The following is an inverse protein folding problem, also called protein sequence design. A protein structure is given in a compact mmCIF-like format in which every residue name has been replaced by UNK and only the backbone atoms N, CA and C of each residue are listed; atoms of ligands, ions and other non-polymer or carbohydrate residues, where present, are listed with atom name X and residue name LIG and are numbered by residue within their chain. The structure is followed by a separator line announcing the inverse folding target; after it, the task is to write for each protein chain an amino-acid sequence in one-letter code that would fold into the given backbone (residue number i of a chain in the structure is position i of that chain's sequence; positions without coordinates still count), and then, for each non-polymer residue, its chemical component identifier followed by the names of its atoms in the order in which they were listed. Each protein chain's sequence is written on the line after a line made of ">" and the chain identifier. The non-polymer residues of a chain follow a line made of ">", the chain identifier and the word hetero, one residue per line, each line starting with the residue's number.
data_IF_526680312535
#
_entry.id   IF_526680312535
#
_cell.length_a   1.000
_cell.length_b   1.000
_cell.length_c   1.000
_cell.angle_alpha   90.00
_cell.angle_beta   90.00
_cell.angle_gamma   90.00
#
_symmetry.space_group_name_H-M   'P 1'
#
loop_
_entity.id
_entity.type
_entity.pdbx_description
1 polymer ?
#
# COMPACT_ATOMS: atom_id res chain seq x y z
N UNK A 1 8.18 16.26 2.27
CA UNK A 1 6.88 17.39 3.60
C UNK A 1 6.16 17.47 2.09
N UNK A 2 4.88 17.24 2.68
CA UNK A 2 3.66 18.12 1.36
C UNK A 2 3.45 19.88 2.00
N UNK A 3 3.72 20.34 1.01
CA UNK A 3 3.89 21.86 0.73
C UNK A 3 2.44 22.07 1.22
N UNK A 4 2.31 23.36 2.44
CA UNK A 4 1.16 23.49 2.55
C UNK A 4 -0.25 22.46 2.70
N UNK A 5 0.19 21.76 3.32
CA UNK A 5 -0.56 20.78 3.99
C UNK A 5 -1.27 21.43 5.63
N UNK A 6 -2.53 21.65 5.43
CA UNK A 6 -3.36 21.73 6.80
C UNK A 6 -3.73 20.93 7.08
N UNK A 7 -3.53 19.84 8.48
CA UNK A 7 -4.53 18.92 8.66
C UNK A 7 -5.20 19.50 9.56
N UNK A 8 -6.91 19.14 8.69
CA UNK A 8 -8.15 19.05 9.54
C UNK A 8 -8.51 18.78 10.96
N UNK A 9 -9.07 19.28 11.72
CA UNK A 9 -9.35 18.95 12.83
C UNK A 9 -10.24 17.42 12.96
N UNK A 10 -9.98 16.70 13.81
CA UNK A 10 -10.76 15.53 13.85
C UNK A 10 -12.21 15.52 13.57
N UNK A 11 -12.80 16.54 14.16
CA UNK A 11 -14.18 16.38 14.03
C UNK A 11 -14.51 17.24 12.98
N UNK A 12 -13.86 16.96 11.50
CA UNK A 12 -14.13 17.98 10.46
C UNK A 12 -13.64 16.77 9.75
N UNK A 13 -13.26 15.65 10.03
CA UNK A 13 -12.77 14.33 9.08
C UNK A 13 -13.73 13.49 9.48
N UNK A 14 -14.70 13.35 8.03
CA UNK A 14 -16.23 12.65 7.79
C UNK A 14 -15.55 11.05 7.79
N UNK A 15 -16.28 10.26 8.16
CA UNK A 15 -15.96 8.77 7.74
C UNK A 15 -16.91 8.57 6.44
N UNK A 16 -16.16 7.50 5.33
CA UNK A 16 -16.47 7.30 4.16
C UNK A 16 -17.16 5.75 4.36
N UNK A 17 -18.39 6.08 4.16
CA UNK A 17 -18.98 4.31 4.19
C UNK A 17 -18.26 3.34 3.50
N UNK A 18 -18.13 2.62 3.79
CA UNK A 18 -17.42 1.07 3.40
C UNK A 18 -16.24 1.39 3.21
N UNK A 19 -15.28 2.33 4.13
CA UNK A 19 -13.89 2.17 4.13
C UNK A 19 -13.70 1.89 5.44
N UNK A 20 -13.04 1.20 5.79
CA UNK A 20 -12.20 1.27 7.43
C UNK A 20 -10.60 1.07 6.99
N UNK A 21 -9.73 2.08 8.37
CA UNK A 21 -8.21 2.22 8.22
C UNK A 21 -8.23 1.53 9.15
N UNK A 22 -6.55 1.04 9.09
CA UNK A 22 -6.22 0.95 10.13
C UNK A 22 -4.19 1.08 10.30
N UNK A 23 -4.08 1.44 11.02
CA UNK A 23 -2.49 1.90 11.41
C UNK A 23 -1.50 0.95 12.55
N UNK A 24 -0.57 0.40 12.07
CA UNK A 24 0.41 -0.28 13.14
C UNK A 24 1.97 0.17 12.53
N UNK A 25 2.63 0.04 13.84
CA UNK A 25 4.14 -0.73 13.91
C UNK A 25 4.44 -1.79 13.43
N UNK A 26 5.30 -1.86 12.29
CA UNK A 26 5.64 -3.38 11.81
C UNK A 26 7.49 -3.23 11.89
N UNK A 27 7.73 -2.09 12.31
CA UNK A 27 9.42 -2.14 12.98
C UNK A 27 10.48 -1.34 11.17
N UNK A 28 9.69 -1.17 10.04
CA UNK A 28 10.47 -0.89 8.82
C UNK A 28 11.00 0.17 9.28
N UNK A 29 10.58 1.42 9.74
CA UNK A 29 11.41 2.95 10.08
C UNK A 29 11.31 2.74 11.77
N UNK A 30 12.58 2.46 12.18
CA UNK A 30 12.94 1.63 13.83
C UNK A 30 11.93 3.00 14.70
N UNK A 31 12.50 4.56 14.57
CA UNK A 31 11.81 5.63 15.06
C UNK A 31 10.56 5.53 14.87
N UNK A 32 9.64 5.65 13.95
CA UNK A 32 8.27 5.51 13.71
C UNK A 32 7.29 4.77 15.17
N UNK A 33 6.42 5.68 15.45
CA UNK A 33 5.25 4.57 15.88
C UNK A 33 4.12 4.10 14.72
N UNK A 34 4.12 4.36 13.55
CA UNK A 34 2.88 3.86 12.80
C UNK A 34 4.39 4.14 11.64
N UNK A 35 4.15 2.75 10.57
CA UNK A 35 5.00 2.95 9.51
C UNK A 35 4.08 1.81 8.36
N UNK A 36 2.95 1.19 8.82
CA UNK A 36 2.13 0.60 7.69
C UNK A 36 0.63 1.35 8.28
N UNK A 37 -0.04 1.15 7.15
CA UNK A 37 -1.46 1.93 6.83
C UNK A 37 -2.07 0.41 6.34
N UNK A 38 -3.30 0.08 6.46
CA UNK A 38 -3.99 -0.59 5.65
C UNK A 38 -5.55 -0.29 5.71
N UNK A 39 -5.73 0.13 4.62
CA UNK A 39 -7.06 0.46 3.70
C UNK A 39 -7.63 -0.69 3.51
N UNK A 40 -8.96 -0.93 4.50
CA UNK A 40 -10.46 -2.02 3.64
C UNK A 40 -11.09 -1.30 3.06
N UNK A 41 -11.25 -2.17 1.98
CA UNK A 41 -12.08 -1.66 0.88
C UNK A 41 -13.91 -2.38 1.00
N UNK A 42 -15.09 -1.83 1.17
CA UNK A 42 -16.42 -2.70 1.07
C UNK A 42 -16.16 -3.55 -0.19
N UNK A 43 -17.36 -4.34 -0.42
CA UNK A 43 -17.32 -5.35 -1.85
C UNK A 43 -18.58 -4.42 -2.68
N UNK A 44 -17.87 -4.63 -3.88
CA UNK A 44 -18.33 -3.64 -4.87
C UNK A 44 -17.73 -2.61 -5.24
N UNK A 45 -16.92 -2.14 -4.19
CA UNK A 45 -16.25 -0.73 -4.74
C UNK A 45 -15.29 -1.01 -5.99
N UNK A 46 -15.72 0.69 -6.62
CA UNK A 46 -15.24 0.88 -7.45
C UNK A 46 -13.31 1.07 -7.68
N UNK A 47 -12.21 0.64 -8.13
CA UNK A 47 -10.97 1.36 -8.02
C UNK A 47 -10.04 1.87 -9.36
N UNK A 48 -9.77 2.77 -9.36
CA UNK A 48 -8.70 3.07 -10.34
C UNK A 48 -7.24 3.97 -10.12
N UNK A 49 -6.69 3.89 -10.50
CA UNK A 49 -5.16 4.38 -10.49
C UNK A 49 -4.40 4.54 -11.16
N UNK A 50 -3.84 5.72 -11.13
CA UNK A 50 -2.62 6.15 -12.62
C UNK A 50 -1.05 5.74 -11.56
N UNK A 51 -0.14 5.74 -12.41
CA UNK A 51 0.96 4.99 -11.56
C UNK A 51 1.94 6.18 -12.65
N UNK A 52 3.66 5.80 -12.11
CA UNK A 52 4.44 6.63 -12.36
C UNK A 52 5.02 6.41 -13.76
N UNK A 53 5.40 7.34 -14.57
CA UNK A 53 5.84 7.10 -15.67
C UNK A 53 7.06 6.68 -15.70
N UNK A 54 7.97 7.06 -14.71
CA UNK A 54 9.31 7.39 -14.60
C UNK A 54 9.57 5.22 -14.69
N UNK A 55 10.71 5.44 -15.85
CA UNK A 55 11.30 3.93 -16.06
C UNK A 55 11.74 3.03 -14.99
N UNK A 56 12.24 3.94 -13.75
CA UNK A 56 12.57 3.19 -12.76
C UNK A 56 11.33 3.03 -11.48
N UNK A 57 10.78 2.19 -12.06
CA UNK A 57 9.42 1.50 -11.33
C UNK A 57 9.76 0.35 -10.25
N UNK A 58 9.46 1.24 -8.70
CA UNK A 58 9.21 0.04 -7.69
C UNK A 58 8.70 -0.81 -8.09
N UNK A 59 9.06 -2.01 -7.25
CA UNK A 59 8.23 -3.33 -6.79
C UNK A 59 6.66 -3.24 -6.89
N UNK A 60 6.50 -2.34 -5.74
CA UNK A 60 5.16 -2.80 -5.37
C UNK A 60 4.65 -2.04 -6.89
N UNK A 61 5.11 -1.20 -7.23
CA UNK A 61 3.87 -0.24 -8.05
C UNK A 61 3.59 -1.03 -9.48
N UNK A 62 4.67 -2.00 -9.87
CA UNK A 62 4.24 -3.10 -11.08
C UNK A 62 3.42 -3.78 -10.42
N UNK A 63 3.46 -4.20 -8.87
CA UNK A 63 2.41 -5.74 -8.45
C UNK A 63 0.85 -4.99 -8.57
N UNK A 64 0.63 -3.35 -8.05
CA UNK A 64 -0.37 -2.99 -7.94
C UNK A 64 -1.02 -2.50 -9.16
N UNK A 65 -0.11 -2.43 -10.40
CA UNK A 65 -0.74 -2.37 -11.50
C UNK A 65 -1.23 -3.66 -11.73
N UNK A 66 -0.16 -4.79 -11.95
CA UNK A 66 -0.42 -6.19 -12.75
C UNK A 66 -2.21 -6.59 -11.24
N UNK A 67 -2.26 -5.82 -10.37
CA UNK A 67 -3.29 -6.43 -9.70
C UNK A 67 -4.93 -5.72 -10.13
N UNK A 68 -4.41 -4.36 -10.12
CA UNK A 68 -5.79 -3.33 -10.89
C UNK A 68 -5.69 -3.80 -11.75
N UNK A 69 -5.22 -3.95 -13.15
CA UNK A 69 -5.47 -4.91 -14.64
C UNK A 69 -6.02 -5.94 -14.57
N UNK A 70 -6.18 -7.10 -13.45
CA UNK A 70 -6.64 -7.79 -13.63
C UNK A 70 -8.21 -8.33 -13.23
N UNK A 71 -8.90 -7.10 -12.80
CA UNK A 71 -10.22 -6.92 -12.79
C UNK A 71 -10.77 -7.38 -11.59
N UNK A 72 -10.03 -8.21 -10.56
CA UNK A 72 -10.79 -9.21 -9.55
C UNK A 72 -11.37 -8.46 -8.15
N UNK A 73 -11.92 -7.25 -8.70
CA UNK A 73 -12.28 -6.42 -7.29
C UNK A 73 -11.20 -6.19 -6.26
N UNK A 74 -10.99 -5.39 -6.37
CA UNK A 74 -9.90 -4.81 -5.07
C UNK A 74 -10.69 -4.22 -3.50
N UNK A 75 -10.00 -5.23 -2.77
CA UNK A 75 -10.60 -4.96 -1.45
C UNK A 75 -9.87 -4.61 -0.70
N UNK A 76 -8.79 -4.15 -0.54
CA UNK A 76 -7.51 -3.50 0.54
C UNK A 76 -6.81 -2.97 -0.25
N UNK A 77 -5.54 -1.71 0.44
CA UNK A 77 -4.43 -1.17 0.05
C UNK A 77 -3.55 -1.71 1.44
N UNK A 78 -2.50 -1.69 0.99
CA UNK A 78 -1.01 -1.84 2.07
C UNK A 78 0.15 -0.82 2.07
N UNK A 79 0.18 -0.22 2.73
CA UNK A 79 0.89 0.86 2.29
C UNK A 79 2.24 1.42 3.51
N UNK A 80 3.08 0.69 3.79
CA UNK A 80 4.77 0.86 4.08
C UNK A 80 5.22 2.18 4.03
N UNK A 81 5.33 2.41 4.80
CA UNK A 81 6.98 3.91 4.86
C UNK A 81 7.60 3.45 5.44
N UNK A 82 8.73 4.51 4.86
CA UNK A 82 10.82 4.21 5.44
C UNK A 82 11.56 3.11 4.36
N UNK A 83 10.72 2.58 3.75
CA UNK A 83 11.46 1.76 2.42
C UNK A 83 10.38 1.98 1.42
N UNK A 84 10.81 2.37 0.12
CA UNK A 84 10.26 2.32 -1.00
C UNK A 84 10.26 0.99 -1.74
N UNK A 85 11.03 0.32 -1.49
CA UNK A 85 11.14 -0.98 -2.12
C UNK A 85 11.46 -0.90 -3.40
N UNK A 86 12.38 -0.12 -4.11
CA UNK A 86 12.90 0.54 -5.06
C UNK A 86 14.08 0.00 -5.76
N UNK A 87 14.12 -0.46 -6.93
CA UNK A 87 15.66 -0.82 -7.22
C UNK A 87 15.91 -2.11 -6.92
N UNK A 88 14.91 -3.07 -6.15
CA UNK A 88 15.59 -4.28 -5.71
C UNK A 88 15.07 -5.04 -6.33
N UNK A 89 14.76 -5.71 -7.64
CA UNK A 89 14.98 -6.42 -8.49
C UNK A 89 13.87 -7.77 -8.11
N UNK A 90 14.64 -8.83 -8.86
CA UNK A 90 13.15 -10.14 -8.13
C UNK A 90 13.24 -10.13 -6.70
N UNK A 91 13.66 -10.11 -5.71
CA UNK A 91 13.80 -9.97 -4.53
C UNK A 91 12.36 -9.14 -3.91
N UNK A 92 12.79 -7.73 -4.11
CA UNK A 92 11.77 -6.55 -4.19
C UNK A 92 10.31 -6.92 -4.61
N UNK A 93 10.23 -7.45 -5.88
CA UNK A 93 9.06 -8.12 -6.40
C UNK A 93 8.36 -9.29 -5.56
N UNK A 94 9.07 -9.79 -4.91
CA UNK A 94 8.70 -11.43 -4.52
C UNK A 94 8.00 -10.68 -2.93
N UNK A 95 8.80 -9.66 -2.33
CA UNK A 95 8.40 -9.19 -0.74
C UNK A 95 7.70 -8.77 -0.87
N UNK A 96 6.83 -8.00 -2.44
CA UNK A 96 5.43 -7.04 -2.37
C UNK A 96 4.54 -8.01 -2.75
N UNK A 97 4.60 -9.35 -3.16
CA UNK A 97 4.07 -10.21 -3.53
C UNK A 97 3.20 -11.07 -2.25
N UNK A 98 4.67 -11.17 -1.64
CA UNK A 98 3.74 -11.94 0.04
C UNK A 98 3.52 -10.89 0.78
N UNK A 99 3.83 -9.70 0.83
CA UNK A 99 3.08 -8.96 1.67
C UNK A 99 1.35 -8.66 0.96
N UNK A 100 1.44 -8.80 0.17
CA UNK A 100 -0.37 -8.53 -0.67
C UNK A 100 -1.03 -9.95 -0.54
N UNK A 101 -0.21 -11.08 0.06
CA UNK A 101 -0.76 -12.50 0.00
C UNK A 101 -0.52 -12.39 1.83
N UNK A 102 -0.06 -12.03 2.91
CA UNK A 102 0.08 -11.77 4.24
C UNK A 102 -1.23 -11.06 4.53
N UNK A 103 -1.82 -9.97 3.60
CA UNK A 103 -2.29 -8.97 4.18
C UNK A 103 -4.17 -10.00 3.56
N UNK A 104 -3.97 -10.39 2.53
CA UNK A 104 -5.22 -11.20 1.97
C UNK A 104 -5.53 -12.31 2.60
N UNK A 105 -4.61 -13.24 3.23
CA UNK A 105 -5.01 -14.19 4.27
C UNK A 105 -5.42 -13.88 5.41
N UNK A 106 -5.05 -12.49 6.20
CA UNK A 106 -5.52 -11.75 7.04
C UNK A 106 -7.17 -11.45 7.03
N UNK A 107 -7.65 -10.58 6.11
CA UNK A 107 -9.06 -10.28 5.61
C UNK A 107 -9.64 -11.63 4.86
N UNK A 108 -9.47 -12.81 4.50
CA UNK A 108 -9.83 -13.53 4.02
C UNK A 108 -10.36 -13.17 2.90
N UNK A 109 -9.51 -12.49 1.46
CA UNK A 109 -9.62 -12.18 0.36
C UNK A 109 -8.40 -13.09 -0.69
N UNK A 110 -8.36 -12.89 -1.66
CA UNK A 110 -7.34 -12.94 -2.68
C UNK A 110 -6.92 -12.59 -2.88
N UNK A 111 -5.17 -12.82 -3.23
CA UNK A 111 -4.24 -11.53 -2.70
C UNK A 111 -4.26 -10.44 -4.17
N UNK A 112 -4.75 -10.92 -5.30
CA UNK A 112 -4.74 -10.16 -6.19
C UNK A 112 -6.24 -9.01 -6.27
N UNK A 113 -6.13 -9.06 -4.94
CA UNK A 113 -7.35 -7.92 -3.93
C UNK A 113 -6.89 -7.10 -3.25
N UNK A 114 -5.47 -6.76 -3.37
CA UNK A 114 -4.60 -6.34 -2.46
C UNK A 114 -3.88 -5.53 -3.37
N UNK A 115 -4.12 -3.94 -3.24
CA UNK A 115 -2.58 -3.12 -3.92
C UNK A 115 -1.82 -2.86 -2.80
N UNK A 116 -0.07 -3.13 -3.25
CA UNK A 116 0.81 -2.97 -2.04
C UNK A 116 1.21 -1.24 -3.00
N UNK A 117 1.79 -0.40 -1.65
CA UNK A 117 2.29 0.97 -1.56
C UNK A 117 3.56 0.98 -0.73
N UNK A 118 4.87 1.40 -1.06
CA UNK A 118 5.93 1.58 -0.69
C UNK A 118 6.50 2.83 -1.00
N UNK A 119 6.76 3.45 0.24
CA UNK A 119 7.51 4.75 0.51
C UNK A 119 8.66 5.02 0.71
N UNK A 120 10.05 5.40 0.93
CA UNK A 120 10.99 5.59 1.81
C UNK A 120 11.89 5.57 1.03
N UNK A 121 13.50 4.74 1.73
CA UNK A 121 14.69 5.07 1.09
C UNK A 121 15.10 3.72 -0.11
N UNK A 122 15.53 4.19 -1.53
CA UNK A 122 15.32 3.34 -2.70
C UNK A 122 17.15 2.83 -2.60
N UNK A 123 16.82 1.32 -3.31
CA UNK A 123 18.15 0.27 -3.16
C UNK A 123 17.76 -0.74 -1.43
N UNK A 124 17.19 -0.38 -0.76
CA UNK A 124 17.16 -1.25 0.23
C UNK A 124 16.05 -2.71 0.11
N UNK A 125 16.17 -3.62 0.93
CA UNK A 125 15.63 -4.78 0.54
C UNK A 125 14.48 -4.36 1.64
N UNK A 126 13.09 -4.76 2.08
CA UNK A 126 12.36 -5.11 2.62
C UNK A 126 12.81 -5.91 3.91
N UNK A 127 12.42 -5.15 5.01
CA UNK A 127 13.29 -6.24 6.79
C UNK A 127 12.20 -7.29 6.91
#
# INVERSE_FOLDING_TARGET
>A
MAVNLIIPAQSDIHPVAGIEIGTAKSGIRKAADKDITVFRLAEGTAVAGVFTTNRFRAAPVQVCERHLVAGNGIRALVVNTGNANAGTGAAGLHAAEQTCEALAGLLGIAPGQVLPFSTGVILELLP
#
